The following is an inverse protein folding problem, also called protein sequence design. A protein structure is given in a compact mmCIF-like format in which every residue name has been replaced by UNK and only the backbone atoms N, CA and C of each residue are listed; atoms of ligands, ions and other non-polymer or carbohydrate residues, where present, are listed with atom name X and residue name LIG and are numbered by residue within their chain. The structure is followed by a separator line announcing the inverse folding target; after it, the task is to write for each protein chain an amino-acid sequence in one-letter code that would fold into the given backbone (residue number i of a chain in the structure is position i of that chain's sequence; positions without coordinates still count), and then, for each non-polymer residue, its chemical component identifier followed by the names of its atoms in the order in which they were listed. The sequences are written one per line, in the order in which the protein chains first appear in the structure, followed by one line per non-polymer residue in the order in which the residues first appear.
data_IF_204817127849
#
_entry.id   IF_204817127849
#
_cell.length_a   1.000
_cell.length_b   1.000
_cell.length_c   1.000
_cell.angle_alpha   90.00
_cell.angle_beta   90.00
_cell.angle_gamma   90.00
#
_symmetry.space_group_name_H-M   'P 1'
#
loop_
_entity.id
_entity.type
_entity.pdbx_description
1 polymer ?
#
# COMPACT_ATOMS: atom_id res chain seq x y z
N UNK A 1 -30.72 34.19 -24.27
CA UNK A 1 -29.67 33.80 -23.85
C UNK A 1 -28.91 34.03 -22.20
N UNK A 2 -29.63 34.91 -21.43
CA UNK A 2 -29.40 35.67 -20.16
C UNK A 2 -30.30 35.25 -18.83
N UNK A 3 -31.01 34.26 -18.69
CA UNK A 3 -31.87 33.91 -17.66
C UNK A 3 -31.29 33.15 -16.43
N UNK A 4 -30.05 32.14 -16.76
CA UNK A 4 -30.17 31.44 -15.93
C UNK A 4 -29.02 31.70 -14.48
N UNK A 5 -28.15 32.75 -15.16
CA UNK A 5 -27.50 32.89 -14.40
C UNK A 5 -27.94 33.43 -12.76
N UNK A 6 -28.87 34.33 -12.88
CA UNK A 6 -29.00 34.97 -11.96
C UNK A 6 -29.93 34.32 -10.59
N UNK A 7 -29.93 32.65 -10.85
CA UNK A 7 -30.70 31.73 -9.85
C UNK A 7 -29.60 31.16 -9.40
N UNK A 8 -28.14 30.93 -10.31
CA UNK A 8 -27.05 30.38 -9.06
C UNK A 8 -26.56 31.03 -8.24
N UNK A 9 -26.96 32.61 -8.44
CA UNK A 9 -26.27 33.65 -7.36
C UNK A 9 -27.62 33.70 -5.74
N UNK A 10 -28.77 33.71 -6.45
CA UNK A 10 -29.55 33.33 -5.16
C UNK A 10 -29.35 32.13 -4.37
N UNK A 11 -28.82 31.04 -4.69
CA UNK A 11 -28.32 29.72 -4.44
C UNK A 11 -27.53 30.23 -3.27
N UNK A 12 -26.46 30.75 -3.65
CA UNK A 12 -25.19 30.67 -3.15
C UNK A 12 -25.19 31.87 -1.98
N UNK A 13 -26.74 32.56 -1.93
CA UNK A 13 -26.43 33.89 -0.91
C UNK A 13 -27.39 33.02 0.22
N UNK A 14 -28.22 32.73 -0.23
CA UNK A 14 -29.39 31.85 1.08
C UNK A 14 -28.89 30.86 1.29
N UNK A 15 -27.39 29.87 1.35
CA UNK A 15 -26.37 29.54 1.73
C UNK A 15 -25.73 29.68 3.16
N UNK A 16 -25.71 30.79 2.95
CA UNK A 16 -24.49 31.65 3.53
C UNK A 16 -25.63 32.97 5.29
N UNK A 17 -26.82 32.58 5.24
CA UNK A 17 -27.26 33.30 6.42
C UNK A 17 -27.98 32.26 7.15
N UNK A 18 -27.64 30.54 7.26
CA UNK A 18 -28.26 29.48 7.83
C UNK A 18 -27.26 29.55 9.35
N UNK A 19 -26.28 30.52 9.99
CA UNK A 19 -25.35 30.52 11.06
C UNK A 19 -26.61 30.81 12.14
N UNK A 20 -27.51 29.91 12.83
CA UNK A 20 -28.16 30.06 13.78
C UNK A 20 -27.22 29.50 15.11
N UNK A 21 -27.00 30.38 15.55
CA UNK A 21 -26.65 30.05 17.08
C UNK A 21 -26.49 28.38 17.53
N UNK A 22 -25.43 28.43 17.73
CA UNK A 22 -24.68 27.08 18.86
C UNK A 22 -24.45 27.47 20.04
N UNK A 23 -25.62 27.49 21.03
CA UNK A 23 -24.90 27.31 22.45
C UNK A 23 -23.93 26.55 22.14
N UNK A 24 -22.56 27.02 23.26
CA UNK A 24 -21.05 26.42 23.05
C UNK A 24 -21.69 25.85 23.79
N UNK A 25 -21.71 24.51 23.60
CA UNK A 25 -21.40 23.25 24.74
C UNK A 25 -19.95 22.34 24.09
N UNK A 26 -19.06 22.36 25.33
CA UNK A 26 -17.83 22.33 25.11
C UNK A 26 -17.83 20.35 24.88
N UNK A 27 -17.79 20.08 24.09
CA UNK A 27 -17.80 18.56 23.13
C UNK A 27 -16.47 18.09 23.37
N UNK A 28 -16.04 16.59 23.44
CA UNK A 28 -15.22 16.36 23.58
C UNK A 28 -14.89 15.32 22.72
N UNK A 29 -14.49 15.21 22.00
CA UNK A 29 -14.29 13.93 20.58
C UNK A 29 -12.67 13.30 20.86
N UNK A 30 -13.65 11.76 20.22
CA UNK A 30 -13.02 10.94 20.88
C UNK A 30 -11.52 10.26 19.72
N UNK A 31 -10.62 10.68 19.88
CA UNK A 31 -9.65 10.41 18.80
C UNK A 31 -8.83 9.42 19.44
N UNK A 32 -8.19 8.53 18.59
CA UNK A 32 -7.66 7.25 18.84
C UNK A 32 -6.10 7.50 19.46
N UNK A 33 -5.81 7.75 20.52
CA UNK A 33 -4.29 8.57 20.74
C UNK A 33 -3.45 7.55 19.89
N UNK A 34 -3.04 6.75 20.36
CA UNK A 34 -2.04 5.13 19.74
C UNK A 34 -2.76 3.96 19.96
N UNK A 35 -2.68 3.27 18.45
CA UNK A 35 -2.81 1.52 18.70
C UNK A 35 -1.31 0.98 18.32
N UNK A 36 -1.63 -0.17 18.44
CA UNK A 36 -1.08 -1.33 17.47
C UNK A 36 -1.37 -1.92 17.04
N UNK A 37 -1.01 -2.52 15.65
CA UNK A 37 -2.01 -3.67 15.10
C UNK A 37 -1.23 -4.48 14.76
N UNK A 38 -0.88 -6.03 15.07
CA UNK A 38 -0.79 -7.05 14.19
C UNK A 38 -1.88 -7.34 13.20
N UNK A 39 -0.76 -7.95 12.26
CA UNK A 39 -2.00 -8.19 11.05
C UNK A 39 -1.05 -9.52 10.32
N UNK A 40 -2.27 -10.66 9.80
CA UNK A 40 -1.74 -11.51 9.23
C UNK A 40 -2.29 -11.74 7.68
N UNK A 41 -1.78 -11.80 6.47
CA UNK A 41 -2.71 -12.16 5.69
C UNK A 41 -2.06 -12.74 4.62
N UNK A 42 -2.56 -12.42 2.52
CA UNK A 42 -2.23 -13.38 2.26
C UNK A 42 -1.81 -12.17 0.89
N UNK A 43 -0.90 -12.33 0.08
CA UNK A 43 -0.16 -11.29 -1.11
C UNK A 43 -0.45 -11.74 -2.05
N UNK A 44 -0.72 -11.76 -3.59
CA UNK A 44 -0.66 -11.78 -4.54
C UNK A 44 0.31 -10.69 -5.46
N UNK A 45 1.45 -11.36 -6.71
CA UNK A 45 1.52 -9.70 -7.54
C UNK A 45 0.63 -9.84 -8.21
N UNK A 46 0.75 -8.59 -9.01
CA UNK A 46 0.05 -8.22 -10.14
C UNK A 46 0.89 -7.37 -11.16
N UNK A 47 1.37 -8.03 -11.58
CA UNK A 47 2.49 -7.92 -12.49
C UNK A 47 2.58 -9.24 -13.61
N UNK A 48 3.53 -9.32 -14.69
CA UNK A 48 3.71 -10.20 -16.31
C UNK A 48 3.72 -11.68 -15.69
N UNK A 49 4.64 -11.80 -14.85
CA UNK A 49 4.79 -12.87 -14.24
C UNK A 49 3.57 -13.18 -13.45
N UNK A 50 2.96 -12.24 -12.85
CA UNK A 50 1.41 -12.30 -12.06
C UNK A 50 0.30 -13.05 -12.47
N UNK A 51 0.18 -13.88 -13.76
CA UNK A 51 -0.47 -14.39 -14.46
C UNK A 51 -1.94 -14.98 -13.69
N UNK A 52 -1.09 -16.11 -13.33
CA UNK A 52 -1.30 -17.36 -12.51
C UNK A 52 -1.29 -16.68 -11.21
N UNK A 53 -2.05 -16.24 -10.29
CA UNK A 53 -2.82 -15.99 -8.79
C UNK A 53 -2.24 -17.18 -7.77
N UNK A 54 -1.14 -16.57 -6.94
CA UNK A 54 -0.04 -17.30 -5.99
C UNK A 54 -0.07 -15.96 -4.76
N UNK A 55 -0.88 -17.23 -4.01
CA UNK A 55 -1.53 -16.71 -2.91
C UNK A 55 -0.12 -17.48 -2.36
N UNK A 56 0.64 -15.94 -1.12
CA UNK A 56 2.32 -15.95 -0.63
C UNK A 56 1.65 -15.68 1.18
N UNK A 57 1.65 -15.80 2.21
CA UNK A 57 1.26 -15.46 3.40
C UNK A 57 2.78 -13.99 3.55
N UNK A 58 1.91 -12.99 4.31
CA UNK A 58 2.43 -11.67 4.62
C UNK A 58 2.16 -11.10 6.26
N UNK A 59 2.97 -10.88 6.58
CA UNK A 59 3.11 -10.60 8.08
C UNK A 59 3.27 -9.11 7.93
N UNK A 60 2.24 -8.13 9.55
CA UNK A 60 2.55 -6.71 9.10
C UNK A 60 2.41 -6.53 10.69
N UNK A 61 3.03 -5.79 11.19
CA UNK A 61 3.08 -4.89 12.09
C UNK A 61 2.65 -3.03 11.76
N UNK A 62 1.86 -3.07 12.65
CA UNK A 62 1.24 -1.20 12.10
C UNK A 62 1.15 -0.54 13.40
N UNK A 63 1.77 0.85 13.61
CA UNK A 63 1.66 1.77 14.55
C UNK A 63 0.80 2.72 14.36
N UNK A 64 -0.48 2.92 15.17
CA UNK A 64 -1.00 4.27 14.44
C UNK A 64 -1.11 5.44 15.61
N UNK A 65 -1.77 6.61 15.03
CA UNK A 65 -1.81 7.57 15.44
C UNK A 65 -2.81 8.08 15.36
N UNK A 66 -3.93 9.02 15.73
CA UNK A 66 -4.84 9.33 15.14
C UNK A 66 -4.70 10.73 15.68
N UNK A 67 -4.55 11.90 14.44
CA UNK A 67 -4.50 13.02 14.49
C UNK A 67 -6.01 13.89 15.20
N UNK A 68 -6.96 13.22 14.11
CA UNK A 68 -8.30 14.16 14.45
C UNK A 68 -9.23 12.30 14.39
N UNK A 69 -10.38 12.82 14.66
CA UNK A 69 -11.81 11.97 14.61
C UNK A 69 -11.33 11.44 13.39
N UNK A 70 -11.13 12.29 12.38
CA UNK A 70 -11.03 11.90 10.52
C UNK A 70 -9.96 11.30 10.13
N UNK A 71 -8.38 11.62 10.75
CA UNK A 71 -7.33 11.04 10.43
C UNK A 71 -6.31 10.80 11.07
N UNK A 72 -6.06 9.11 10.87
CA UNK A 72 -4.80 8.61 11.50
C UNK A 72 -3.33 9.08 10.76
N UNK A 73 -2.59 8.85 11.22
CA UNK A 73 -0.78 8.68 10.88
C UNK A 73 -0.61 7.06 11.34
N UNK A 74 0.09 6.01 10.02
CA UNK A 74 0.23 5.03 10.49
C UNK A 74 1.76 4.61 10.07
N UNK A 75 2.78 4.06 10.67
CA UNK A 75 3.78 3.36 10.38
C UNK A 75 3.73 1.79 10.40
N UNK A 76 4.01 1.49 9.07
CA UNK A 76 3.57 -0.08 9.19
C UNK A 76 5.19 -0.75 8.27
N UNK A 77 5.10 -2.24 9.14
CA UNK A 77 5.92 -2.79 8.34
C UNK A 77 5.34 -3.98 8.09
N UNK A 78 5.60 -4.41 7.05
CA UNK A 78 5.31 -5.81 6.24
C UNK A 78 6.89 -6.07 6.20
N UNK A 79 6.46 -7.97 5.83
CA UNK A 79 7.42 -8.71 5.68
C UNK A 79 6.85 -10.09 5.05
N UNK A 80 7.26 -10.61 4.37
CA UNK A 80 6.61 -11.86 3.60
C UNK A 80 7.20 -12.40 2.31
N UNK A 81 6.59 -13.29 1.92
CA UNK A 81 6.97 -13.70 0.41
C UNK A 81 6.37 -13.49 -0.78
N UNK A 82 6.50 -13.35 -2.16
CA UNK A 82 5.73 -13.22 -3.13
C UNK A 82 5.72 -14.24 -3.87
N UNK A 83 5.02 -14.39 -5.09
CA UNK A 83 5.41 -15.55 -6.35
C UNK A 83 4.82 -14.94 -7.43
N UNK A 84 4.68 -16.05 -8.49
CA UNK A 84 4.05 -16.23 -9.88
C UNK A 84 4.79 -16.72 -10.89
N UNK A 85 3.89 -17.04 -11.75
CA UNK A 85 4.37 -17.66 -13.06
C UNK A 85 3.80 -17.31 -14.31
N UNK A 86 4.30 -17.49 -15.42
CA UNK A 86 3.81 -17.02 -16.23
C UNK A 86 4.04 -18.43 -17.81
N UNK A 87 2.89 -18.92 -17.76
CA UNK A 87 3.57 -20.06 -18.98
C UNK A 87 3.75 -19.70 -20.64
N UNK A 88 2.99 -18.62 -20.43
CA UNK A 88 3.42 -18.05 -22.64
C UNK A 88 3.84 -17.47 -22.65
N UNK A 89 4.59 -16.68 -22.47
CA UNK A 89 5.63 -15.58 -22.93
C UNK A 89 6.33 -15.72 -22.53
N UNK A 90 7.02 -16.02 -20.89
CA UNK A 90 8.15 -16.17 -20.27
C UNK A 90 8.42 -17.52 -19.90
N UNK A 91 7.65 -18.12 -19.36
CA UNK A 91 7.71 -20.10 -19.33
C UNK A 91 8.97 -19.55 -17.95
N UNK A 92 8.42 -18.86 -17.06
CA UNK A 92 9.41 -18.73 -15.95
C UNK A 92 8.16 -18.41 -14.54
N UNK A 93 8.73 -18.67 -13.54
CA UNK A 93 8.37 -18.68 -12.10
C UNK A 93 8.83 -17.66 -11.12
N UNK A 94 8.57 -16.55 -10.41
CA UNK A 94 9.34 -16.21 -9.68
C UNK A 94 9.01 -16.31 -8.20
N UNK A 95 9.81 -16.17 -7.12
CA UNK A 95 10.03 -16.57 -5.17
C UNK A 95 10.69 -15.24 -5.20
N UNK A 96 10.00 -14.47 -4.98
CA UNK A 96 10.34 -13.45 -3.79
C UNK A 96 10.40 -12.92 -2.63
N UNK A 97 11.36 -12.65 -1.77
CA UNK A 97 10.98 -12.75 -0.25
C UNK A 97 11.38 -10.80 0.17
N UNK A 98 10.31 -10.27 0.86
CA UNK A 98 10.39 -8.85 0.85
C UNK A 98 10.07 -8.49 2.13
N UNK A 99 10.81 -7.22 2.72
CA UNK A 99 10.33 -6.67 3.75
C UNK A 99 10.58 -5.24 3.35
N UNK A 100 9.35 -4.11 4.02
CA UNK A 100 8.65 -3.31 3.22
C UNK A 100 8.54 -2.64 4.66
N UNK A 101 8.67 -0.84 4.89
CA UNK A 101 8.19 -0.51 5.37
C UNK A 101 7.63 1.23 4.87
N UNK A 102 6.38 1.40 5.77
CA UNK A 102 5.85 2.47 5.46
C UNK A 102 5.58 3.39 6.05
N UNK A 103 4.62 4.39 5.42
CA UNK A 103 4.18 5.78 6.37
C UNK A 103 3.06 5.85 5.70
N UNK A 104 1.75 5.95 6.21
CA UNK A 104 0.49 6.00 5.26
C UNK A 104 -0.43 7.35 6.33
N UNK A 105 -0.90 8.12 5.74
CA UNK A 105 -2.21 8.81 6.35
C UNK A 105 -3.03 8.16 5.93
N UNK A 106 -4.41 7.81 7.27
CA UNK A 106 -5.54 7.16 6.65
C UNK A 106 -7.06 8.18 7.10
N UNK A 107 -7.74 7.95 6.11
CA UNK A 107 -9.05 8.96 6.17
C UNK A 107 -9.98 8.05 6.86
N UNK A 108 -10.60 7.99 7.80
CA UNK A 108 -12.01 7.85 8.20
C UNK A 108 -13.68 7.74 7.26
N UNK A 109 -13.44 7.18 6.14
CA UNK A 109 -14.89 7.96 5.64
C UNK A 109 -15.81 8.19 6.19
N UNK A 110 -16.43 6.96 7.23
CA UNK A 110 -17.85 6.24 7.84
C UNK A 110 -17.67 8.03 8.53
N UNK A 111 -17.17 8.89 9.11
CA UNK A 111 -17.04 9.61 9.75
C UNK A 111 -17.12 10.84 8.90
N UNK A 112 -16.56 11.22 7.78
CA UNK A 112 -16.70 11.80 7.05
C UNK A 112 -18.23 12.13 6.43
N UNK A 113 -18.89 10.90 6.42
CA UNK A 113 -20.28 10.76 6.01
C UNK A 113 -20.77 11.03 7.04
N UNK A 114 -21.03 10.50 8.26
CA UNK A 114 -21.75 10.48 9.33
C UNK A 114 -21.44 11.97 10.33
N UNK A 115 -22.07 12.89 10.11
CA UNK A 115 -21.62 13.76 11.32
C UNK A 115 -22.12 13.24 12.77
N UNK A 116 -22.85 12.20 12.87
CA UNK A 116 -22.47 11.74 14.22
C UNK A 116 -21.36 11.57 14.93
N UNK A 117 -20.82 11.93 15.86
CA UNK A 117 -19.68 12.12 16.79
C UNK A 117 -19.62 10.97 17.59
N UNK A 118 -20.84 9.82 17.31
CA UNK A 118 -20.18 8.58 18.33
C UNK A 118 -19.96 7.73 17.51
N UNK A 119 -19.10 6.70 18.06
CA UNK A 119 -18.33 6.12 17.23
C UNK A 119 -19.15 4.68 16.91
N UNK A 120 -19.34 4.39 15.36
CA UNK A 120 -19.70 3.11 14.68
C UNK A 120 -18.76 2.28 15.37
N UNK A 121 -19.63 1.25 15.20
CA UNK A 121 -18.87 -0.14 15.87
C UNK A 121 -18.21 -0.61 14.18
N UNK A 122 -18.48 -0.18 13.08
CA UNK A 122 -17.68 -0.17 12.17
C UNK A 122 -17.68 1.20 11.39
N UNK A 123 -16.40 1.05 11.01
CA UNK A 123 -15.51 2.27 10.31
C UNK A 123 -14.95 1.93 8.99
N UNK A 124 -14.90 2.61 7.96
CA UNK A 124 -14.59 2.67 6.71
C UNK A 124 -13.50 3.48 6.53
N UNK A 125 -12.12 2.91 6.01
CA UNK A 125 -11.31 4.00 5.78
C UNK A 125 -10.57 3.22 4.78
N UNK A 126 -10.03 4.96 4.25
CA UNK A 126 -8.61 4.78 2.80
C UNK A 126 -7.40 4.90 3.26
N UNK A 127 -6.59 4.73 2.78
CA UNK A 127 -5.23 5.09 3.21
C UNK A 127 -4.53 5.46 1.97
N UNK A 128 -3.24 5.96 2.11
CA UNK A 128 -2.32 6.46 1.17
C UNK A 128 -0.84 6.74 1.75
N UNK A 129 0.08 6.34 1.15
CA UNK A 129 1.20 6.56 1.95
C UNK A 129 2.61 6.52 0.90
N UNK A 130 3.77 6.37 1.26
CA UNK A 130 4.91 6.83 0.35
C UNK A 130 5.97 5.12 1.54
N UNK A 131 7.08 4.16 0.87
CA UNK A 131 7.28 3.34 1.88
C UNK A 131 8.53 3.02 1.07
N UNK A 132 9.38 2.05 1.38
CA UNK A 132 10.36 1.75 0.94
C UNK A 132 10.26 0.08 1.02
N UNK A 133 10.71 -1.05 -0.06
CA UNK A 133 10.35 -2.17 -0.09
C UNK A 133 12.18 -2.73 -0.12
N UNK A 134 12.31 -3.69 0.54
CA UNK A 134 13.82 -4.54 -0.06
C UNK A 134 13.62 -5.57 -0.11
N UNK A 135 13.76 -6.32 -1.19
CA UNK A 135 13.13 -7.50 -2.39
C UNK A 135 14.82 -8.32 -2.38
N UNK A 136 14.38 -9.50 -2.88
CA UNK A 136 15.39 -10.24 -3.57
C UNK A 136 14.28 -11.63 -4.02
N UNK A 137 14.59 -11.66 -5.71
CA UNK A 137 13.57 -12.32 -6.37
C UNK A 137 14.43 -13.47 -6.64
N UNK A 138 13.67 -14.59 -7.01
CA UNK A 138 14.68 -15.73 -7.92
C UNK A 138 13.58 -15.95 -8.80
N UNK A 139 14.17 -16.20 -9.82
CA UNK A 139 13.39 -17.02 -10.96
C UNK A 139 13.85 -18.05 -11.40
N UNK A 140 12.99 -18.80 -12.00
CA UNK A 140 13.56 -20.64 -12.41
C UNK A 140 12.18 -20.55 -14.03
N UNK A 141 12.77 -21.17 -14.79
CA UNK A 141 12.36 -22.30 -15.80
C UNK A 141 11.23 -23.16 -15.15
N UNK A 142 9.86 -23.03 -16.16
CA UNK A 142 8.89 -23.85 -15.49
C UNK A 142 9.04 -25.24 -16.31
N UNK A 143 9.84 -25.54 -17.28
CA UNK A 143 10.06 -26.94 -17.93
C UNK A 143 10.99 -27.58 -16.86
N UNK A 144 11.89 -27.09 -16.84
CA UNK A 144 13.19 -27.88 -16.40
C UNK A 144 13.66 -27.43 -14.66
N UNK A 145 12.83 -26.22 -14.27
CA UNK A 145 13.23 -25.77 -12.82
C UNK A 145 14.61 -25.53 -12.61
N UNK A 146 14.93 -24.76 -13.60
CA UNK A 146 16.48 -24.59 -13.53
C UNK A 146 16.76 -23.02 -13.24
N UNK A 147 17.30 -22.65 -12.25
CA UNK A 147 17.56 -21.39 -11.72
C UNK A 147 18.05 -20.23 -13.46
N UNK A 148 17.24 -19.43 -13.44
CA UNK A 148 17.77 -18.51 -14.44
C UNK A 148 18.26 -17.24 -14.30
N UNK A 149 17.82 -16.20 -12.90
CA UNK A 149 18.33 -15.00 -12.68
C UNK A 149 18.01 -14.81 -11.40
N UNK A 150 18.47 -13.96 -10.68
CA UNK A 150 18.18 -13.03 -9.39
C UNK A 150 18.36 -11.77 -9.49
N UNK A 151 17.73 -11.13 -8.95
CA UNK A 151 17.52 -9.47 -8.54
C UNK A 151 19.21 -8.76 -8.10
N UNK A 152 19.35 -9.78 -7.31
CA UNK A 152 20.74 -9.43 -5.93
C UNK A 152 21.41 -10.90 -6.34
N UNK A 153 22.47 -10.65 -6.62
CA UNK A 153 23.84 -11.63 -5.90
C UNK A 153 24.78 -11.42 -5.24
N UNK A 154 25.38 -12.49 -4.57
CA UNK A 154 26.81 -12.09 -3.53
C UNK A 154 27.72 -11.13 -4.61
N UNK A 155 28.19 -11.33 -5.96
CA UNK A 155 29.02 -10.57 -7.01
C UNK A 155 28.23 -9.25 -7.97
N UNK A 156 26.95 -9.26 -7.63
CA UNK A 156 26.14 -8.02 -8.49
C UNK A 156 26.47 -6.80 -7.90
N UNK A 157 26.18 -5.88 -8.47
CA UNK A 157 26.55 -3.94 -8.07
C UNK A 157 25.30 -4.00 -8.07
N UNK A 158 24.37 -3.28 -7.63
CA UNK A 158 23.42 -2.51 -7.36
C UNK A 158 23.42 -1.50 -9.15
N UNK A 159 22.18 -1.01 -9.18
CA UNK A 159 21.73 -0.37 -10.02
C UNK A 159 20.39 0.16 -9.64
N UNK A 160 20.16 2.10 -9.58
CA UNK A 160 19.06 2.04 -9.53
C UNK A 160 17.50 2.25 -10.78
N UNK A 161 18.31 1.76 -11.86
CA UNK A 161 17.65 1.76 -13.07
C UNK A 161 18.47 0.26 -13.60
N UNK A 162 17.54 -0.46 -14.18
CA UNK A 162 18.14 -2.07 -14.58
C UNK A 162 18.77 -1.16 -15.99
N UNK A 163 20.24 -1.17 -15.56
CA UNK A 163 21.56 -1.24 -16.86
C UNK A 163 21.07 -2.04 -17.85
N UNK A 164 20.82 -1.18 -18.87
CA UNK A 164 20.82 -2.29 -20.44
C UNK A 164 22.09 -3.08 -20.70
N UNK A 165 23.16 -2.29 -20.36
CA UNK A 165 24.40 -3.65 -20.18
C UNK A 165 25.45 -2.36 -19.62
N UNK A 166 26.13 -3.20 -18.71
CA UNK A 166 27.41 -2.45 -17.92
C UNK A 166 27.46 -2.68 -17.03
N UNK A 167 28.99 -2.47 -16.15
CA UNK A 167 29.03 -2.85 -14.98
C UNK A 167 28.17 -2.28 -14.07
N UNK A 168 27.61 -2.52 -13.43
CA UNK A 168 26.69 -2.24 -12.36
C UNK A 168 26.96 -1.01 -11.23
N UNK A 169 26.37 0.01 -11.22
CA UNK A 169 27.17 0.88 -10.52
C UNK A 169 26.37 1.16 -8.67
N UNK A 170 27.23 0.45 -7.79
CA UNK A 170 27.18 0.28 -6.30
C UNK A 170 28.03 -0.74 -5.81
N UNK A 171 27.67 -0.73 -4.63
CA UNK A 171 28.36 -2.23 -3.88
C UNK A 171 28.17 -3.55 -4.54
N UNK A 172 29.33 -4.17 -4.48
CA UNK A 172 29.03 -5.70 -4.32
C UNK A 172 28.59 -6.18 -3.50
N UNK A 173 27.80 -7.25 -3.39
CA UNK A 173 27.66 -8.29 -2.67
C UNK A 173 26.32 -7.79 -1.59
N UNK A 174 25.70 -6.61 -1.63
CA UNK A 174 23.61 -6.45 -1.15
C UNK A 174 23.25 -7.71 -1.63
N UNK A 175 22.26 -7.66 -0.76
CA UNK A 175 21.56 -9.32 -1.11
C UNK A 175 19.75 -8.52 -2.07
N UNK A 176 19.74 -7.57 -0.95
CA UNK A 176 18.30 -6.92 -1.26
C UNK A 176 18.60 -5.68 -1.94
N UNK A 177 17.66 -5.74 -3.06
CA UNK A 177 17.47 -4.58 -4.50
C UNK A 177 16.28 -3.77 -3.19
N UNK A 178 16.51 -2.51 -3.19
CA UNK A 178 16.10 -1.50 -2.43
C UNK A 178 14.77 -0.75 -3.71
N UNK A 179 13.53 -0.45 -3.55
CA UNK A 179 12.69 0.24 -4.57
C UNK A 179 11.42 1.38 -3.24
N UNK A 180 11.25 2.49 -4.34
CA UNK A 180 10.31 2.87 -3.26
C UNK A 180 8.63 2.33 -3.85
N UNK A 181 7.95 2.77 -2.64
CA UNK A 181 6.34 1.69 -2.65
C UNK A 181 5.63 2.87 -2.78
N UNK A 182 4.24 3.14 -3.11
CA UNK A 182 3.20 4.41 -3.17
C UNK A 182 1.91 3.28 -2.63
N UNK A 183 2.05 2.13 -1.15
CA UNK A 183 0.85 1.71 -0.80
C UNK A 183 -0.48 2.97 -0.87
N UNK A 184 -1.28 2.13 -1.05
CA UNK A 184 -3.16 2.67 -1.05
C UNK A 184 -4.11 1.36 -0.97
N UNK A 185 -4.61 1.51 -0.06
CA UNK A 185 -5.55 0.72 0.29
C UNK A 185 -7.28 1.33 0.81
N UNK A 186 -8.13 0.18 1.15
CA UNK A 186 -8.93 -0.06 1.85
C UNK A 186 -9.22 -0.99 2.77
N UNK A 187 -10.08 -0.49 4.01
CA UNK A 187 -9.80 -0.97 5.53
C UNK A 187 -11.14 -0.74 6.20
N UNK A 188 -11.91 -1.80 6.48
CA UNK A 188 -12.35 -1.66 7.68
C UNK A 188 -12.26 -2.14 9.34
N UNK A 189 -12.68 -1.38 10.10
CA UNK A 189 -12.27 -1.89 11.66
C UNK A 189 -13.54 -1.81 12.12
N UNK A 190 -13.83 -2.79 13.21
CA UNK A 190 -14.98 -3.09 13.65
C UNK A 190 -14.09 -3.27 15.05
N UNK A 191 -15.41 -2.43 15.89
CA UNK A 191 -14.92 -2.25 17.06
C UNK A 191 -15.25 -3.05 18.36
N UNK A 192 -14.80 -3.78 19.32
CA UNK A 192 -15.27 -4.69 20.00
C UNK A 192 -15.32 -3.72 21.87
N UNK A 193 -14.37 -3.48 22.19
CA UNK A 193 -14.30 -2.28 23.23
C UNK A 193 -13.84 -1.14 22.96
N UNK A 194 -13.63 -0.10 23.92
CA UNK A 194 -12.63 0.89 24.02
C UNK A 194 -11.21 0.75 23.39
N UNK A 195 -11.03 -0.29 23.80
CA UNK A 195 -9.23 -0.52 23.89
C UNK A 195 -8.78 -1.35 22.68
N UNK A 196 -10.50 -2.37 22.18
CA UNK A 196 -9.73 -3.70 21.14
C UNK A 196 -10.82 -3.63 19.70
N UNK A 197 -10.48 -3.92 18.75
CA UNK A 197 -11.14 -4.09 17.71
C UNK A 197 -10.33 -5.20 16.67
N UNK A 198 -11.29 -5.23 15.57
CA UNK A 198 -10.75 -6.24 14.49
C UNK A 198 -10.57 -5.35 13.34
N UNK A 199 -9.83 -5.46 12.13
CA UNK A 199 -9.16 -4.66 11.62
C UNK A 199 -9.47 -6.25 10.38
N UNK A 200 -9.76 -5.67 9.08
CA UNK A 200 -9.92 -5.89 7.54
C UNK A 200 -9.43 -5.19 6.77
N UNK A 201 -8.18 -5.70 6.16
CA UNK A 201 -7.27 -4.58 5.11
C UNK A 201 -7.17 -5.52 3.82
N UNK A 202 -7.88 -4.47 2.83
CA UNK A 202 -7.31 -4.94 1.13
C UNK A 202 -6.27 -3.34 0.52
N UNK A 203 -5.42 -3.99 0.32
CA UNK A 203 -4.07 -3.16 0.11
C UNK A 203 -3.31 -3.25 -0.93
N UNK A 204 -3.08 -2.53 -2.15
CA UNK A 204 -2.33 -2.29 -3.71
C UNK A 204 -1.19 -2.16 -2.79
N UNK A 205 0.00 -2.26 -3.86
CA UNK A 205 1.51 -1.56 -3.33
C UNK A 205 2.21 -1.49 -4.85
N UNK A 206 1.66 0.06 -5.31
CA UNK A 206 2.82 0.03 -6.08
C UNK A 206 4.38 0.21 -6.44
N UNK A 207 4.83 -0.48 -6.62
CA UNK A 207 6.29 -0.39 -6.86
C UNK A 207 7.23 0.56 -8.01
N UNK A 208 7.78 1.30 -7.68
CA UNK A 208 8.10 1.96 -8.73
C UNK A 208 9.13 1.31 -10.05
N UNK A 209 9.44 0.61 -9.72
CA UNK A 209 10.34 -0.45 -10.95
C UNK A 209 9.26 -1.97 -11.14
N UNK A 210 10.23 -2.28 -12.32
CA UNK A 210 9.83 -3.89 -12.68
C UNK A 210 10.36 -5.08 -12.44
N UNK A 211 11.43 -4.86 -11.17
CA UNK A 211 11.89 -5.65 -11.06
C UNK A 211 11.60 -6.88 -9.96
N UNK A 212 10.28 -6.01 -9.46
CA UNK A 212 9.70 -6.67 -8.25
C UNK A 212 9.46 -8.64 -8.38
N UNK A 213 8.71 -8.57 -9.92
CA UNK A 213 8.85 -9.85 -10.24
C UNK A 213 9.99 -10.69 -10.64
N UNK A 214 11.09 -10.27 -10.99
CA UNK A 214 12.28 -10.53 -11.75
C UNK A 214 12.43 -10.37 -13.08
N UNK A 215 11.13 -9.82 -13.50
CA UNK A 215 11.72 -9.40 -15.04
C UNK A 215 12.34 -8.16 -15.36
N UNK A 216 13.09 -7.84 -16.06
CA UNK A 216 13.67 -6.78 -17.08
C UNK A 216 13.60 -6.62 -18.52
N UNK A 217 13.90 -5.70 -18.93
CA UNK A 217 13.34 -5.39 -20.23
C UNK A 217 14.13 -5.84 -21.31
N UNK A 218 15.29 -6.35 -21.11
CA UNK A 218 16.35 -6.95 -22.56
C UNK A 218 17.20 -8.80 -22.25
N UNK A 219 16.64 -9.01 -23.24
CA UNK A 219 17.82 -10.54 -23.01
C UNK A 219 18.65 -10.35 -23.26
N UNK A 220 19.63 -10.81 -21.77
CA UNK A 220 20.81 -10.98 -21.58
C UNK A 220 21.99 -11.41 -22.76
N UNK A 221 21.37 -12.47 -23.60
CA UNK A 221 21.92 -12.82 -24.59
C UNK A 221 22.49 -11.70 -25.86
N UNK A 222 20.63 -11.23 -25.97
CA UNK A 222 20.14 -10.41 -27.60
C UNK A 222 19.51 -9.68 -26.92
N UNK A 223 19.77 -8.33 -26.78
CA UNK A 223 18.86 -7.14 -26.35
C UNK A 223 17.96 -6.94 -27.75
N UNK A 224 18.00 -7.78 -28.89
CA UNK A 224 16.79 -7.76 -29.92
C UNK A 224 15.55 -8.59 -29.71
N UNK A 225 15.48 -9.46 -28.81
CA UNK A 225 14.33 -10.47 -28.42
C UNK A 225 13.58 -10.14 -27.70
N UNK A 226 12.39 -10.27 -27.96
CA UNK A 226 11.35 -9.92 -27.02
C UNK A 226 10.64 -11.10 -27.06
N UNK A 227 10.48 -11.81 -25.73
CA UNK A 227 9.44 -12.46 -25.12
C UNK A 227 10.41 -13.99 -25.32
N UNK A 228 10.08 -15.32 -24.38
CA UNK A 228 11.08 -16.25 -24.05
C UNK A 228 11.80 -16.52 -22.48
N UNK A 229 12.20 -17.59 -22.27
CA UNK A 229 12.98 -18.12 -21.14
C UNK A 229 13.78 -16.82 -20.29
N UNK A 230 14.63 -16.27 -21.83
CA UNK A 230 15.54 -14.86 -21.12
C UNK A 230 14.79 -13.57 -21.33
N UNK A 231 13.82 -13.70 -21.30
CA UNK A 231 13.18 -12.62 -22.22
C UNK A 231 11.99 -11.67 -22.13
N UNK A 232 11.93 -10.68 -21.61
CA UNK A 232 11.99 -9.65 -20.70
C UNK A 232 11.05 -8.56 -21.14
N UNK A 233 10.38 -7.68 -19.89
CA UNK A 233 9.10 -6.71 -20.16
C UNK A 233 9.46 -5.20 -20.52
N UNK A 234 8.71 -4.84 -21.43
CA UNK A 234 8.44 -2.98 -21.35
C UNK A 234 7.63 -2.33 -20.15
N UNK A 235 6.83 -3.56 -19.50
CA UNK A 235 5.96 -2.92 -18.56
C UNK A 235 6.52 -1.96 -17.58
N UNK A 236 5.60 -0.74 -17.93
CA UNK A 236 5.67 0.16 -16.65
C UNK A 236 5.29 -0.42 -15.47
N UNK A 237 5.88 -0.76 -14.59
CA UNK A 237 5.93 -0.93 -12.71
C UNK A 237 4.89 -1.76 -12.63
N UNK A 238 6.14 -2.62 -11.34
CA UNK A 238 4.99 -4.13 -10.83
C UNK A 238 4.13 -3.40 -9.69
N UNK A 239 3.15 -4.42 -8.92
CA UNK A 239 2.57 -3.87 -8.36
C UNK A 239 2.30 -5.45 -7.31
N UNK A 240 1.56 -5.74 -6.28
CA UNK A 240 1.30 -6.24 -5.71
C UNK A 240 -0.22 -6.14 -4.63
N UNK A 241 -0.55 -6.80 -4.45
CA UNK A 241 -2.36 -6.39 -4.00
C UNK A 241 -1.68 -7.53 -2.17
N UNK A 242 -2.60 -7.06 -1.04
CA UNK A 242 -2.59 -7.72 0.30
C UNK A 242 -3.58 -8.00 0.77
N UNK A 243 -4.40 -9.37 0.92
CA UNK A 243 -5.86 -9.35 1.62
C UNK A 243 -5.36 -9.91 3.48
N UNK A 244 -5.85 -9.16 3.80
CA UNK A 244 -5.09 -9.49 5.57
C UNK A 244 -6.32 -8.89 6.81
N UNK A 245 -6.02 -9.81 8.37
CA UNK A 245 -7.09 -9.13 8.86
C UNK A 245 -5.72 -8.89 10.60
N UNK A 246 -6.19 -8.01 10.87
CA UNK A 246 -5.62 -7.76 12.28
C UNK A 246 -6.48 -6.91 13.56
N UNK A 247 -5.62 -7.52 14.91
CA UNK A 247 -6.19 -7.20 15.96
C UNK A 247 -5.54 -5.62 16.42
N UNK A 248 -6.45 -4.73 16.70
CA UNK A 248 -6.19 -2.94 16.72
C UNK A 248 -6.48 -3.20 18.35
N UNK A 249 -5.00 -2.57 19.26
CA UNK A 249 -5.27 -2.50 20.23
C UNK A 249 -4.49 -1.10 20.69
N UNK A 250 -5.37 -0.30 21.06
CA UNK A 250 -5.59 1.44 21.59
C UNK A 250 -5.51 1.06 22.86
N UNK A 251 -4.17 1.73 23.29
CA UNK A 251 -3.85 1.74 24.71
C UNK A 251 -3.89 3.45 25.34
N UNK A 252 -3.44 4.13 24.16
CA UNK A 252 -3.81 5.66 24.63
C UNK A 252 -5.12 6.36 23.92
N UNK A 253 -6.16 6.69 24.55
CA UNK A 253 -7.36 7.45 24.41
C UNK A 253 -7.19 8.78 24.14
N UNK A 254 -7.12 9.86 23.01
CA UNK A 254 -6.83 11.45 23.31
C UNK A 254 -8.45 11.70 23.28
N UNK A 255 -8.85 12.86 24.25
CA UNK A 255 -10.02 13.20 24.40
C UNK A 255 -9.31 14.37 23.76
N UNK A 256 -9.62 15.08 22.38
CA UNK A 256 -9.58 16.10 22.18
C UNK A 256 -10.66 17.40 22.24
N UNK A 257 -10.24 18.60 23.52
CA UNK A 257 -11.96 19.19 23.20
C UNK A 257 -11.56 19.95 21.68
N UNK A 258 -12.81 20.16 21.25
CA UNK A 258 -13.00 21.05 19.90
C UNK A 258 -13.21 22.21 20.54
N UNK A 259 -12.23 23.36 20.63
CA UNK A 259 -13.06 24.30 21.25
C UNK A 259 -13.29 25.35 19.54
N UNK A 260 -14.50 24.84 19.02
CA UNK A 260 -14.90 25.92 17.80
C UNK A 260 -14.58 27.08 18.23
N UNK A 261 -13.67 27.78 17.45
CA UNK A 261 -13.28 29.45 17.62
C UNK A 261 -14.08 29.80 16.83
N UNK A 262 -14.39 30.95 17.08
CA UNK A 262 -15.16 32.33 16.10
C UNK A 262 -15.12 32.62 15.08
#
# INVERSE_FOLDING_TARGET
MFKLQSFLIYFFICSSFCSFSQRKFKRFNLVDGFSIIPKIGFSSVLGELGYIFSIKPVYEGNIEKGISERINIGVQIIGGTLAGSENQTYFSRFENNFFQIQTVGIVNISRYLNDSHEKNNLEFKLYAGLGLIWFHTDVFDIKSGAFLRTTADGNTKHTAYFQKSGNGIGDAGIYYTRESVIPFGFRVDSKVNDNLGFMFNLGYNWVYNDKLDGTTPYNLINPNIIGGVNSYSDTANDGWINLSVGLKYTFSLNRTENQRGV
#
